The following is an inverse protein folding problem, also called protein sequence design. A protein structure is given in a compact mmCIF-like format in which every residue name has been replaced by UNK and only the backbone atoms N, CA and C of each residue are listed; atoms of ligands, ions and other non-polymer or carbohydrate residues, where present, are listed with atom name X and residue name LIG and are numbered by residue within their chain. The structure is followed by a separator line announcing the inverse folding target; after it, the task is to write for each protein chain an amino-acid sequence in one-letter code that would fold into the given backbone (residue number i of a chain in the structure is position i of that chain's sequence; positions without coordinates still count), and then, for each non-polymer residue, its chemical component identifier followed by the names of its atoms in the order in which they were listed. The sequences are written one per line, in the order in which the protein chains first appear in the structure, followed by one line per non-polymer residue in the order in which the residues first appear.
data_IF_550233858098
#
_entry.id   IF_550233858098
#
_cell.length_a   1.000
_cell.length_b   1.000
_cell.length_c   1.000
_cell.angle_alpha   90.00
_cell.angle_beta   90.00
_cell.angle_gamma   90.00
#
_symmetry.space_group_name_H-M   'P 1'
#
loop_
_entity.id
_entity.type
_entity.pdbx_description
1 polymer ?
#
# COMPACT_ATOMS: atom_id res chain seq x y z
N UNK A 1 30.69 -22.11 -6.28
CA UNK A 1 31.43 -21.74 -6.83
C UNK A 1 30.29 -20.91 -8.22
N UNK A 2 29.81 -21.53 -8.26
CA UNK A 2 28.46 -20.87 -9.26
C UNK A 2 27.52 -19.91 -8.74
N UNK A 3 27.50 -19.95 -7.48
CA UNK A 3 26.72 -18.92 -7.19
C UNK A 3 27.51 -17.37 -6.74
N UNK A 4 28.86 -17.89 -6.16
CA UNK A 4 29.22 -16.04 -6.10
C UNK A 4 29.70 -15.72 -7.38
N UNK A 5 29.79 -16.71 -8.48
CA UNK A 5 29.98 -15.76 -9.48
C UNK A 5 28.81 -15.12 -9.94
N UNK A 6 27.64 -15.91 -9.93
CA UNK A 6 26.27 -14.51 -10.28
C UNK A 6 26.23 -13.74 -9.21
N UNK A 7 26.62 -13.78 -7.93
CA UNK A 7 26.69 -12.48 -7.21
C UNK A 7 27.42 -11.09 -7.62
N UNK A 8 28.49 -11.71 -8.43
CA UNK A 8 29.49 -10.44 -8.53
C UNK A 8 29.20 -9.93 -9.91
N UNK A 9 28.67 -10.75 -11.12
CA UNK A 9 27.80 -10.40 -12.33
C UNK A 9 26.63 -9.57 -11.70
N UNK A 10 25.90 -9.41 -10.66
CA UNK A 10 24.81 -8.93 -10.67
C UNK A 10 24.82 -7.97 -9.89
N UNK A 11 26.12 -7.74 -8.84
CA UNK A 11 26.76 -6.47 -8.91
C UNK A 11 27.27 -5.72 -9.63
N UNK A 12 28.16 -6.04 -10.56
CA UNK A 12 28.28 -5.06 -11.82
C UNK A 12 27.44 -4.65 -12.66
N UNK A 13 26.57 -5.55 -12.87
CA UNK A 13 25.21 -5.10 -13.36
C UNK A 13 24.42 -3.59 -13.02
N UNK A 14 24.05 -3.96 -11.07
CA UNK A 14 23.85 -3.06 -10.75
C UNK A 14 24.36 -1.93 -10.48
N UNK A 15 25.54 -1.92 -10.51
CA UNK A 15 26.73 -1.14 -10.67
C UNK A 15 26.69 0.19 -11.89
N UNK A 16 26.73 -0.76 -13.10
CA UNK A 16 26.56 0.15 -14.06
C UNK A 16 24.86 0.86 -14.08
N UNK A 17 23.79 0.12 -13.74
CA UNK A 17 22.89 0.73 -13.94
C UNK A 17 22.91 2.19 -12.55
N UNK A 18 23.38 1.83 -11.75
CA UNK A 18 23.86 3.05 -10.57
C UNK A 18 24.45 4.32 -10.39
N UNK A 19 25.35 3.72 -12.04
CA UNK A 19 26.21 4.88 -12.89
C UNK A 19 25.44 5.84 -13.84
N UNK A 20 24.49 4.85 -14.43
CA UNK A 20 23.57 5.54 -15.61
C UNK A 20 22.33 6.72 -14.61
N UNK A 21 22.49 6.89 -13.09
CA UNK A 21 21.66 7.48 -12.55
C UNK A 21 20.13 6.79 -11.96
N UNK A 22 20.51 5.75 -12.44
CA UNK A 22 19.05 4.61 -12.11
C UNK A 22 18.47 4.28 -10.22
N UNK A 23 17.66 5.01 -9.76
CA UNK A 23 17.60 5.04 -8.31
C UNK A 23 17.69 3.38 -7.97
N UNK A 24 17.18 2.45 -8.72
CA UNK A 24 17.09 1.37 -8.22
C UNK A 24 18.12 0.62 -8.41
N UNK A 25 19.14 0.72 -9.16
CA UNK A 25 20.31 0.33 -9.44
C UNK A 25 21.39 0.75 -8.39
N UNK A 26 21.09 2.16 -7.67
CA UNK A 26 21.69 2.66 -6.58
C UNK A 26 21.38 1.94 -5.48
N UNK A 27 19.93 1.56 -5.13
CA UNK A 27 19.28 0.74 -3.89
C UNK A 27 19.87 -0.46 -3.85
N UNK A 28 20.20 -1.57 -5.52
CA UNK A 28 20.36 -2.82 -5.24
C UNK A 28 22.49 -2.56 -4.78
N UNK A 29 22.95 -1.92 -5.29
CA UNK A 29 24.35 -1.38 -4.88
C UNK A 29 24.24 -1.14 -3.64
N UNK A 30 23.55 -0.81 -2.60
CA UNK A 30 23.33 -0.43 -0.97
C UNK A 30 23.23 -1.87 -0.60
N UNK A 31 22.13 -2.86 -1.26
CA UNK A 31 22.12 -4.46 -0.77
C UNK A 31 23.13 -5.16 -0.87
N UNK A 32 24.06 -5.08 -1.79
CA UNK A 32 25.46 -5.78 -2.20
C UNK A 32 26.38 -5.84 -1.02
N UNK A 33 26.55 -3.85 -0.96
CA UNK A 33 27.30 -3.76 0.35
C UNK A 33 26.84 -4.00 1.72
N UNK A 34 25.76 -4.03 2.19
CA UNK A 34 24.44 -4.31 3.10
C UNK A 34 24.95 -6.23 3.28
N UNK A 35 25.00 -6.95 2.52
CA UNK A 35 24.88 -8.35 2.72
C UNK A 35 26.28 -8.81 2.16
N UNK A 36 27.09 -8.37 2.00
CA UNK A 36 28.29 -8.75 1.04
C UNK A 36 28.16 -9.47 -0.34
N UNK A 37 27.42 -9.54 -1.18
CA UNK A 37 26.96 -10.21 -1.64
C UNK A 37 27.47 -9.52 -3.35
N UNK A 38 28.75 -10.27 -3.78
CA UNK A 38 29.75 -10.11 -5.21
C UNK A 38 30.64 -9.18 -4.92
N UNK A 39 30.43 -8.48 -3.44
CA UNK A 39 31.67 -7.56 -3.01
C UNK A 39 32.05 -7.15 -1.65
N UNK A 40 32.40 -6.87 -0.89
CA UNK A 40 32.70 -7.12 0.44
C UNK A 40 31.72 -6.26 1.21
N UNK A 41 31.44 -6.58 2.24
CA UNK A 41 30.51 -6.27 2.94
C UNK A 41 30.74 -4.83 3.26
N UNK A 42 30.31 -3.60 3.66
CA UNK A 42 30.80 -2.46 3.57
C UNK A 42 29.60 -1.05 4.06
N UNK A 43 29.00 -1.29 5.33
CA UNK A 43 27.92 -0.64 5.72
C UNK A 43 28.08 0.73 5.09
N UNK A 44 29.08 1.83 5.49
CA UNK A 44 29.27 2.73 4.85
C UNK A 44 29.10 3.31 3.57
N UNK A 45 29.73 2.37 2.87
CA UNK A 45 29.31 2.11 1.23
C UNK A 45 27.75 2.44 0.75
N UNK A 46 27.51 1.27 1.39
CA UNK A 46 25.91 0.91 1.60
C UNK A 46 24.81 1.96 1.84
N UNK A 47 25.18 2.88 3.13
CA UNK A 47 24.48 4.19 3.50
C UNK A 47 24.57 4.97 2.13
N UNK A 48 25.59 5.35 1.91
CA UNK A 48 25.74 5.93 0.76
C UNK A 48 25.29 5.84 -0.38
N UNK A 49 25.27 5.11 -1.08
CA UNK A 49 24.46 4.24 -2.25
C UNK A 49 22.96 4.13 -1.68
N UNK A 50 22.43 4.10 -0.86
CA UNK A 50 21.34 4.48 -0.11
C UNK A 50 20.42 5.51 0.13
N UNK A 51 21.45 6.60 0.16
CA UNK A 51 21.35 8.02 0.43
C UNK A 51 20.92 8.70 -0.92
N UNK A 52 21.85 8.57 -1.79
CA UNK A 52 22.38 8.48 -3.27
C UNK A 52 20.28 8.64 -4.23
N UNK A 53 20.69 7.21 -3.77
CA UNK A 53 19.10 6.71 -4.00
C UNK A 53 18.28 7.12 -3.90
N UNK A 54 17.83 7.36 -2.46
CA UNK A 54 16.42 8.29 -1.77
C UNK A 54 16.46 9.66 -1.96
N UNK A 55 17.48 10.80 -2.36
CA UNK A 55 17.86 12.18 -3.20
C UNK A 55 17.57 12.07 -4.69
N UNK A 56 17.64 11.00 -5.48
CA UNK A 56 16.91 11.42 -6.50
C UNK A 56 14.80 10.86 -7.07
N UNK A 57 14.99 10.54 -5.82
CA UNK A 57 13.59 10.62 -5.55
C UNK A 57 12.53 9.48 -5.93
N UNK A 58 13.23 8.24 -5.87
CA UNK A 58 11.76 7.05 -6.70
C UNK A 58 12.01 5.48 -5.30
N UNK A 59 12.96 5.46 -5.28
CA UNK A 59 13.00 4.02 -4.06
C UNK A 59 12.38 4.33 -3.33
N UNK A 60 11.38 3.76 -2.76
CA UNK A 60 10.45 3.40 -1.37
C UNK A 60 11.41 2.91 -0.42
N UNK A 61 11.96 1.40 -0.92
CA UNK A 61 13.33 0.97 -0.51
C UNK A 61 14.28 1.94 0.27
N UNK A 62 15.05 2.78 -0.64
CA UNK A 62 16.37 3.61 -0.44
C UNK A 62 15.76 4.33 1.05
N UNK A 63 14.66 5.11 1.14
CA UNK A 63 14.11 5.80 1.99
C UNK A 63 14.04 5.54 3.44
N UNK A 64 13.72 3.68 2.87
CA UNK A 64 13.45 2.90 4.20
C UNK A 64 14.96 2.78 4.93
N UNK A 65 15.81 2.53 3.88
CA UNK A 65 17.11 2.14 4.24
C UNK A 65 17.87 2.89 5.03
N UNK A 66 17.80 4.40 4.41
CA UNK A 66 18.53 5.51 4.98
C UNK A 66 17.97 5.34 6.39
N UNK A 67 16.12 5.74 6.17
CA UNK A 67 16.02 5.73 7.90
C UNK A 67 16.62 4.68 9.03
N UNK A 68 16.36 3.33 8.26
CA UNK A 68 17.21 2.39 9.59
C UNK A 68 18.18 2.70 9.35
N UNK A 69 19.59 3.15 8.65
CA UNK A 69 20.64 3.26 9.13
C UNK A 69 20.60 4.44 10.44
N UNK A 70 20.02 5.75 9.77
CA UNK A 70 20.37 6.63 10.77
C UNK A 70 19.50 6.06 12.18
N UNK A 71 18.72 5.25 12.35
CA UNK A 71 17.98 4.71 13.21
C UNK A 71 18.58 3.71 14.26
N UNK A 72 19.95 2.83 13.79
CA UNK A 72 20.07 1.88 13.99
C UNK A 72 22.33 2.24 14.10
N UNK A 73 22.25 3.31 13.57
CA UNK A 73 24.09 3.86 13.41
C UNK A 73 24.77 2.64 12.07
N UNK A 74 23.89 2.18 11.61
CA UNK A 74 24.47 1.50 10.23
C UNK A 74 25.09 2.42 9.18
N UNK A 75 26.58 2.41 8.77
CA UNK A 75 26.98 2.80 8.09
C UNK A 75 27.24 4.12 8.49
N UNK A 76 27.02 4.78 9.39
CA UNK A 76 26.90 6.40 9.76
C UNK A 76 26.25 6.45 11.37
N UNK A 77 26.40 7.67 11.56
CA UNK A 77 26.25 7.60 13.22
C UNK A 77 24.70 7.66 13.65
N UNK A 78 24.06 6.85 14.45
CA UNK A 78 22.86 7.09 14.90
C UNK A 78 22.46 8.59 14.93
N UNK A 79 21.20 8.82 14.28
CA UNK A 79 20.76 10.23 14.66
C UNK A 79 19.17 9.93 14.37
N UNK A 80 18.12 10.36 15.32
CA UNK A 80 16.51 9.73 15.47
C UNK A 80 16.01 10.77 14.86
N UNK A 81 16.70 12.30 14.32
CA UNK A 81 15.99 13.16 14.02
C UNK A 81 15.72 12.95 12.12
N UNK A 82 17.35 12.85 11.80
CA UNK A 82 17.51 12.22 10.74
C UNK A 82 16.19 10.94 9.89
N UNK A 83 16.50 9.79 11.01
CA UNK A 83 15.57 8.45 10.96
C UNK A 83 14.19 9.10 10.36
N UNK A 84 13.45 10.06 11.82
CA UNK A 84 12.42 10.31 11.31
C UNK A 84 11.75 10.98 10.80
N UNK A 85 12.88 12.02 10.00
CA UNK A 85 12.50 12.56 8.21
C UNK A 85 12.71 11.59 7.18
N UNK A 86 13.48 10.83 7.30
CA UNK A 86 13.01 9.78 6.16
C UNK A 86 12.04 8.79 6.40
N UNK A 87 12.18 8.40 7.69
CA UNK A 87 10.71 7.93 7.99
C UNK A 87 9.25 8.51 6.86
N UNK A 88 9.33 9.57 7.98
CA UNK A 88 7.95 10.44 7.28
C UNK A 88 8.13 10.56 5.98
N UNK A 89 9.39 11.21 4.88
CA UNK A 89 9.31 11.23 3.68
C UNK A 89 8.70 9.73 3.06
N UNK A 90 9.48 8.29 3.52
CA UNK A 90 9.14 7.21 2.90
C UNK A 90 7.64 7.14 3.35
N UNK A 91 6.71 7.22 3.89
CA UNK A 91 5.47 7.15 4.74
C UNK A 91 4.45 8.26 3.85
N UNK A 92 5.27 9.17 3.10
CA UNK A 92 4.75 10.26 2.42
C UNK A 92 4.30 9.47 0.77
N UNK A 93 5.36 8.92 0.32
CA UNK A 93 5.39 8.25 -0.58
C UNK A 93 4.61 6.63 -0.70
N UNK A 94 4.10 6.76 0.49
CA UNK A 94 3.14 5.35 0.91
C UNK A 94 1.79 5.87 0.83
N UNK A 95 1.75 7.03 1.27
CA UNK A 95 0.94 7.77 1.19
C UNK A 95 0.15 8.16 0.00
N UNK A 96 0.99 8.66 -0.75
CA UNK A 96 0.62 9.02 -2.42
C UNK A 96 0.78 7.67 -3.12
N UNK A 97 0.10 7.01 -2.96
CA UNK A 97 -1.22 6.26 -3.57
C UNK A 97 -1.84 7.17 -4.53
N UNK A 98 -1.61 8.50 -4.84
CA UNK A 98 -1.98 9.04 -5.75
C UNK A 98 -2.77 9.17 -6.85
N UNK A 99 -4.04 9.18 -6.88
CA UNK A 99 -4.95 8.42 -8.03
C UNK A 99 -4.41 9.10 -9.43
N UNK A 100 -4.35 7.65 -9.97
CA UNK A 100 -3.43 7.67 -11.15
C UNK A 100 -4.32 9.32 -12.42
N UNK A 101 -3.44 10.12 -12.92
CA UNK A 101 -3.60 11.05 -13.33
C UNK A 101 -4.38 11.08 -15.14
N UNK A 102 -4.76 9.60 -14.93
CA UNK A 102 -5.42 9.25 -16.27
C UNK A 102 -7.08 8.56 -15.67
N UNK A 103 -7.37 8.55 -14.65
CA UNK A 103 -8.94 8.17 -13.63
C UNK A 103 -9.85 9.05 -14.42
N UNK A 104 -11.08 8.50 -13.86
CA UNK A 104 -11.98 9.56 -14.32
C UNK A 104 -11.70 10.76 -13.26
N UNK A 105 -12.53 11.90 -13.57
CA UNK A 105 -12.08 12.95 -12.70
C UNK A 105 -13.17 13.29 -11.34
N UNK A 106 -14.44 13.03 -11.29
CA UNK A 106 -14.80 12.58 -10.50
C UNK A 106 -14.38 11.42 -9.15
N UNK A 107 -14.32 10.02 -9.72
CA UNK A 107 -13.27 9.10 -8.93
C UNK A 107 -11.89 10.14 -8.43
N UNK A 108 -10.98 10.90 -8.83
CA UNK A 108 -10.29 11.52 -8.79
C UNK A 108 -10.50 12.62 -7.55
N UNK A 109 -11.59 12.75 -7.54
CA UNK A 109 -11.99 14.08 -6.65
C UNK A 109 -12.49 13.50 -5.17
N UNK A 110 -12.95 11.86 -5.42
CA UNK A 110 -13.39 11.00 -4.34
C UNK A 110 -12.23 11.13 -3.72
N UNK A 111 -11.06 10.44 -4.30
CA UNK A 111 -9.85 9.79 -3.78
C UNK A 111 -8.85 10.89 -2.96
N UNK A 112 -8.98 11.91 -3.60
CA UNK A 112 -8.24 13.21 -3.09
C UNK A 112 -9.06 14.21 -2.14
N UNK A 113 -9.92 13.53 -1.51
CA UNK A 113 -10.66 14.24 -0.81
C UNK A 113 -10.20 13.36 0.76
N UNK A 114 -9.74 14.53 1.58
CA UNK A 114 -9.27 14.35 3.00
C UNK A 114 -10.24 14.00 3.87
N UNK A 115 -11.50 14.01 3.85
CA UNK A 115 -12.71 13.68 4.49
C UNK A 115 -12.21 11.73 5.01
N UNK A 116 -12.49 11.21 3.66
CA UNK A 116 -12.43 9.53 3.44
C UNK A 116 -11.03 9.52 4.01
N UNK A 117 -9.95 9.78 3.40
CA UNK A 117 -8.42 9.40 3.81
C UNK A 117 -8.32 7.86 2.97
N UNK A 118 -8.74 7.90 1.68
CA UNK A 118 -8.65 6.60 0.62
C UNK A 118 -7.22 6.37 0.45
N UNK A 119 -7.09 5.44 -0.81
CA UNK A 119 -5.74 5.06 -0.91
C UNK A 119 -6.14 4.12 -2.29
N UNK A 120 -5.09 4.54 -3.34
CA UNK A 120 -5.56 4.12 -4.44
C UNK A 120 -4.15 2.85 -4.53
N UNK A 121 -4.69 1.69 -3.79
CA UNK A 121 -3.79 0.25 -3.80
C UNK A 121 -3.57 -0.51 -5.30
N UNK A 122 -2.37 -0.63 -5.16
CA UNK A 122 -2.34 -1.61 -6.03
C UNK A 122 -2.56 -2.89 -6.18
N UNK A 123 -3.20 -3.74 -7.08
CA UNK A 123 -4.00 -4.70 -7.09
C UNK A 123 -2.78 -5.81 -6.48
N UNK A 124 -1.88 -5.99 -6.61
CA UNK A 124 -0.73 -7.04 -6.57
C UNK A 124 -0.15 -6.90 -5.14
N UNK A 125 -0.57 -5.96 -4.32
CA UNK A 125 -0.34 -5.86 -2.76
C UNK A 125 -1.30 -6.68 -1.79
N UNK A 126 -2.47 -7.33 -2.87
CA UNK A 126 -2.77 -8.33 -2.29
C UNK A 126 -2.76 -9.53 -2.76
N UNK A 127 -3.20 -10.85 -1.31
CA UNK A 127 -3.21 -12.54 -2.04
C UNK A 127 -4.21 -13.19 -1.14
N UNK A 128 -3.98 -14.47 -1.03
CA UNK A 128 -5.02 -15.15 -0.93
C UNK A 128 -6.76 -14.99 -1.38
N UNK A 129 -7.23 -14.85 -2.09
CA UNK A 129 -8.48 -14.46 -2.34
C UNK A 129 -9.51 -15.19 -2.17
N UNK A 130 -10.38 -14.67 -1.34
CA UNK A 130 -12.10 -15.96 -1.57
C UNK A 130 -13.12 -15.09 -1.99
N UNK A 131 -13.72 -15.90 -2.76
CA UNK A 131 -15.25 -15.08 -2.56
C UNK A 131 -16.05 -15.65 -1.46
N UNK A 132 -16.31 -14.59 -0.97
CA UNK A 132 -17.50 -14.40 -0.25
C UNK A 132 -19.30 -14.57 -0.64
N UNK A 133 -19.16 -13.79 -1.35
CA UNK A 133 -20.84 -13.71 -2.13
C UNK A 133 -20.46 -13.11 -3.38
N UNK A 134 -21.77 -13.70 -4.40
CA UNK A 134 -21.97 -12.94 -5.71
C UNK A 134 -23.68 -12.60 -5.86
N UNK A 135 -23.60 -11.42 -6.33
CA UNK A 135 -25.14 -10.73 -6.36
C UNK A 135 -25.23 -10.80 -8.09
N UNK A 136 -26.34 -10.20 -8.53
CA UNK A 136 -26.57 -9.69 -9.93
C UNK A 136 -25.39 -8.44 -10.25
N UNK A 137 -25.09 -7.56 -9.27
CA UNK A 137 -24.51 -6.15 -9.56
C UNK A 137 -22.90 -6.48 -9.03
N UNK A 138 -22.78 -7.87 -8.55
CA UNK A 138 -21.43 -7.41 -7.77
C UNK A 138 -21.08 -8.47 -7.52
N UNK A 139 -19.63 -8.46 -6.76
CA UNK A 139 -19.04 -9.81 -6.39
C UNK A 139 -18.42 -9.79 -5.24
N UNK A 140 -18.06 -9.72 -4.41
CA UNK A 140 -17.89 -9.83 -3.11
C UNK A 140 -16.20 -11.25 -2.72
N UNK A 141 -15.24 -10.21 -2.37
CA UNK A 141 -14.12 -11.49 -1.87
C UNK A 141 -13.46 -10.91 -1.26
N UNK A 142 -12.75 -12.00 -0.05
CA UNK A 142 -12.18 -11.31 1.11
C UNK A 142 -10.59 -11.50 0.52
N UNK A 143 -9.62 -10.64 0.81
CA UNK A 143 -8.08 -11.00 0.72
C UNK A 143 -7.47 -10.80 1.95
N UNK A 144 -5.89 -11.48 2.00
CA UNK A 144 -4.91 -10.11 2.74
C UNK A 144 -4.26 -9.40 1.84
N UNK A 145 -4.24 -8.26 2.63
CA UNK A 145 -3.28 -7.21 2.28
C UNK A 145 -2.93 -6.19 3.49
N UNK A 146 -1.17 -6.09 2.71
CA UNK A 146 -0.05 -5.50 3.92
C UNK A 146 -0.55 -3.99 4.15
N UNK A 147 -0.92 -3.55 4.87
CA UNK A 147 -0.96 -1.51 5.10
C UNK A 147 0.13 -1.39 5.40
N UNK A 148 1.03 -0.87 4.41
CA UNK A 148 2.29 -0.54 4.77
C UNK A 148 2.15 0.92 5.13
N UNK A 149 0.95 1.43 5.25
CA UNK A 149 1.20 3.09 6.06
C UNK A 149 1.19 2.33 7.44
N UNK A 150 0.67 1.20 8.08
CA UNK A 150 0.55 1.43 8.99
C UNK A 150 1.23 0.40 10.00
N UNK A 151 2.19 -0.78 8.72
CA UNK A 151 3.14 -1.91 8.67
C UNK A 151 2.04 -2.71 9.73
N UNK A 152 1.28 -3.23 9.22
CA UNK A 152 0.10 -4.46 9.67
C UNK A 152 -0.05 -5.20 8.31
N UNK A 153 -0.74 -6.71 8.39
CA UNK A 153 -1.57 -7.24 7.92
C UNK A 153 -2.87 -6.57 8.27
N UNK A 154 -3.45 -6.90 7.38
CA UNK A 154 -5.20 -6.34 7.55
C UNK A 154 -6.00 -7.70 6.50
N UNK A 155 -7.10 -8.27 6.89
CA UNK A 155 -7.99 -8.53 6.57
C UNK A 155 -8.99 -7.81 5.80
N UNK A 156 -9.08 -7.93 4.38
CA UNK A 156 -10.18 -7.12 3.33
C UNK A 156 -11.15 -7.69 2.91
N UNK A 157 -11.93 -6.90 2.64
CA UNK A 157 -13.49 -7.41 1.72
C UNK A 157 -13.23 -6.27 0.14
N UNK A 158 -13.77 -6.59 -0.66
CA UNK A 158 -12.91 -6.44 -2.12
C UNK A 158 -14.68 -6.72 -2.72
N UNK A 159 -15.23 -5.29 -2.93
CA UNK A 159 -16.61 -5.30 -4.01
C UNK A 159 -16.33 -4.67 -5.11
N UNK A 160 -16.21 -5.89 -6.10
CA UNK A 160 -16.06 -6.40 -7.31
C UNK A 160 -17.62 -5.33 -8.16
N UNK A 161 -17.50 -4.57 -8.65
CA UNK A 161 -19.35 -4.18 -9.42
C UNK A 161 -18.42 -5.10 -11.00
N UNK A 162 -19.51 -5.45 -11.19
CA UNK A 162 -19.92 -6.02 -12.34
C UNK A 162 -19.94 -5.14 -13.79
N UNK A 163 -18.89 -4.85 -14.40
CA UNK A 163 -18.85 -4.07 -15.77
C UNK A 163 -18.16 -2.88 -15.62
N UNK A 164 -17.92 -2.65 -14.47
CA UNK A 164 -17.35 -1.16 -13.95
C UNK A 164 -16.76 -0.42 -14.59
N UNK A 165 -15.90 -1.08 -16.16
CA UNK A 165 -15.63 -0.03 -16.74
C UNK A 165 -15.83 0.31 -17.83
N UNK A 166 -17.21 -0.61 -18.27
CA UNK A 166 -18.08 -0.07 -18.92
C UNK A 166 -19.73 1.14 -18.27
N UNK A 167 -19.11 0.97 -16.98
CA UNK A 167 -20.49 1.70 -16.22
C UNK A 167 -19.87 2.20 -15.25
N UNK A 168 -18.63 3.11 -15.31
CA UNK A 168 -17.91 4.09 -14.12
C UNK A 168 -18.88 4.69 -13.31
N UNK A 169 -20.05 5.26 -13.44
CA UNK A 169 -20.73 5.97 -12.93
C UNK A 169 -21.00 5.23 -12.06
N UNK A 170 -21.83 3.80 -11.95
CA UNK A 170 -22.30 2.95 -11.30
C UNK A 170 -21.15 2.90 -9.82
N UNK A 171 -19.77 2.48 -10.42
CA UNK A 171 -18.82 2.21 -9.43
C UNK A 171 -18.80 3.58 -8.70
N UNK A 172 -18.93 5.01 -8.84
CA UNK A 172 -18.22 6.03 -8.56
C UNK A 172 -19.16 6.46 -7.74
N UNK A 173 -20.40 6.10 -8.62
CA UNK A 173 -21.70 6.66 -6.86
C UNK A 173 -22.10 5.46 -5.71
N UNK A 174 -21.52 3.93 -5.85
CA UNK A 174 -21.24 3.13 -5.37
C UNK A 174 -20.04 3.17 -3.85
N UNK A 175 -19.03 3.80 -4.37
CA UNK A 175 -17.78 4.30 -3.72
C UNK A 175 -18.05 5.71 -2.76
N UNK A 176 -19.26 6.34 -3.56
CA UNK A 176 -19.35 7.44 -2.95
C UNK A 176 -20.72 7.20 -1.76
N UNK A 177 -21.26 5.85 -2.30
CA UNK A 177 -22.56 6.17 -1.35
C UNK A 177 -21.37 5.11 0.33
N UNK A 178 -20.32 4.24 0.00
CA UNK A 178 -19.43 3.72 1.10
C UNK A 178 -18.61 4.60 2.03
N UNK A 179 -17.93 5.71 1.20
CA UNK A 179 -17.68 6.89 1.89
C UNK A 179 -18.33 7.60 2.40
N UNK A 180 -19.52 7.99 2.23
CA UNK A 180 -20.14 8.84 3.22
C UNK A 180 -20.94 8.14 4.20
N UNK A 181 -21.37 6.87 4.34
CA UNK A 181 -21.69 6.28 5.00
C UNK A 181 -20.74 5.35 6.46
N UNK A 182 -19.53 5.28 6.13
CA UNK A 182 -18.24 5.27 6.82
C UNK A 182 -17.62 6.50 7.38
N UNK A 183 -17.78 7.63 6.61
CA UNK A 183 -17.43 8.94 7.33
C UNK A 183 -18.53 9.25 8.67
N UNK A 184 -19.70 9.16 8.55
CA UNK A 184 -21.14 9.14 9.79
C UNK A 184 -21.06 8.39 9.95
N UNK A 185 -20.58 7.04 10.18
CA UNK A 185 -20.53 5.83 11.04
C UNK A 185 -18.72 5.24 10.47
N UNK A 186 -18.04 5.47 11.08
CA UNK A 186 -16.70 4.50 11.14
C UNK A 186 -16.32 3.44 11.48
N UNK A 187 -17.63 2.76 12.36
CA UNK A 187 -17.96 1.56 13.22
C UNK A 187 -18.38 0.95 12.47
N UNK A 188 -18.84 0.71 11.54
CA UNK A 188 -20.31 0.00 10.44
C UNK A 188 -19.23 -0.42 8.94
N UNK A 189 -18.65 1.05 8.77
CA UNK A 189 -17.78 0.84 7.39
C UNK A 189 -16.67 1.36 7.35
N UNK A 190 -15.73 0.80 7.03
CA UNK A 190 -14.46 1.36 6.94
C UNK A 190 -14.34 0.94 5.47
N UNK A 191 -14.36 2.19 4.69
CA UNK A 191 -13.56 2.43 3.20
C UNK A 191 -11.64 2.63 3.15
N UNK A 192 -11.12 1.69 2.94
CA UNK A 192 -9.56 2.22 2.65
C UNK A 192 -9.04 2.76 1.52
N UNK A 193 -10.11 2.16 0.53
CA UNK A 193 -9.61 2.88 -0.83
C UNK A 193 -9.92 2.48 -2.52
N UNK A 194 -9.65 2.53 -3.45
CA UNK A 194 -10.18 1.74 -5.00
C UNK A 194 -8.88 0.71 -5.05
N UNK A 195 -9.40 0.27 -5.69
CA UNK A 195 -8.42 -1.09 -6.31
C UNK A 195 -8.45 -1.05 -7.91
N UNK A 196 -7.79 -1.55 -8.47
CA UNK A 196 -8.02 -2.10 -9.98
C UNK A 196 -7.74 -3.21 -10.23
N UNK A 197 -7.95 -4.08 -10.88
CA UNK A 197 -7.44 -5.45 -11.45
C UNK A 197 -7.05 -5.02 -13.05
N UNK A 198 -6.09 -6.04 -13.54
CA UNK A 198 -5.22 -6.51 -14.24
C UNK A 198 -6.28 -6.39 -15.79
N UNK A 199 -7.70 -7.29 -15.34
CA UNK A 199 -8.75 -6.89 -16.02
C UNK A 199 -9.46 -5.58 -16.39
N UNK A 200 -9.27 -4.94 -16.10
CA UNK A 200 -9.20 -3.00 -15.39
C UNK A 200 -10.24 -2.98 -14.80
N UNK A 201 -11.27 -3.83 -14.00
CA UNK A 201 -12.31 -3.41 -12.92
C UNK A 201 -11.95 -2.63 -12.08
N UNK A 202 -12.37 -1.72 -11.82
CA UNK A 202 -12.39 -1.04 -9.82
C UNK A 202 -13.36 -2.08 -8.97
N UNK A 203 -12.46 -1.58 -7.97
CA UNK A 203 -12.86 -2.43 -6.67
C UNK A 203 -12.86 -1.48 -5.66
N UNK A 204 -13.95 -1.53 -4.80
CA UNK A 204 -13.50 -0.98 -3.40
C UNK A 204 -13.08 -2.11 -2.69
N UNK A 205 -11.97 -1.02 -1.76
CA UNK A 205 -11.57 -2.03 -0.68
C UNK A 205 -12.17 -1.82 0.75
N UNK A 206 -12.50 -2.18 1.40
CA UNK A 206 -13.43 -2.01 2.26
C UNK A 206 -13.02 -3.36 3.96
N UNK A 207 -12.91 -2.57 4.82
CA UNK A 207 -12.69 -3.68 6.39
C UNK A 207 -13.86 -5.01 6.33
N UNK A 208 -13.88 -5.30 6.73
CA UNK A 208 -14.28 -7.07 7.12
C UNK A 208 -15.16 -6.58 8.34
N UNK A 209 -16.41 -6.79 8.77
CA UNK A 209 -17.37 -6.50 9.59
C UNK A 209 -16.88 -7.76 10.83
N UNK A 210 -16.72 -7.36 12.28
CA UNK A 210 -16.78 -8.31 12.95
C UNK A 210 -17.08 -10.01 12.72
N UNK A 211 -18.53 -9.83 12.40
CA UNK A 211 -18.84 -11.20 12.28
C UNK A 211 -19.16 -11.38 10.86
N UNK A 212 -18.17 -11.12 9.54
CA UNK A 212 -18.46 -11.39 8.10
C UNK A 212 -19.58 -10.27 7.72
N UNK A 213 -20.61 -11.19 7.36
CA UNK A 213 -21.46 -9.94 6.86
C UNK A 213 -22.80 -9.32 7.37
N UNK A 214 -23.16 -8.38 6.47
CA UNK A 214 -23.93 -7.65 7.73
C UNK A 214 -25.57 -8.80 7.86
N UNK A 215 -25.72 -9.57 6.94
CA UNK A 215 -26.63 -10.37 7.76
C UNK A 215 -26.60 -10.88 9.24
N UNK A 216 -25.12 -11.48 9.05
CA UNK A 216 -25.06 -12.04 10.52
C UNK A 216 -24.30 -11.10 11.93
N UNK A 217 -23.83 -9.39 11.42
CA UNK A 217 -24.12 -8.32 12.19
C UNK A 217 -25.45 -8.00 12.40
N UNK A 218 -26.17 -8.18 11.75
CA UNK A 218 -27.64 -7.93 12.07
C UNK A 218 -28.80 -8.66 13.06
N UNK A 219 -28.24 -10.08 13.32
CA UNK A 219 -29.28 -11.03 13.66
C UNK A 219 -28.85 -10.40 15.54
N UNK A 220 -27.82 -9.54 15.80
CA UNK A 220 -27.58 -9.27 16.98
C UNK A 220 -28.12 -7.56 17.33
N UNK A 221 -28.09 -6.98 16.06
CA UNK A 221 -28.88 -5.52 16.07
C UNK A 221 -30.46 -6.09 16.34
N UNK A 222 -30.79 -6.92 15.38
CA UNK A 222 -32.60 -7.27 15.91
C UNK A 222 -32.35 -7.93 16.84
N UNK A 223 -31.46 -8.09 18.14
CA UNK A 223 -31.98 -8.25 19.45
C UNK A 223 -31.92 -6.54 20.41
N UNK A 224 -31.23 -5.97 19.75
CA UNK A 224 -31.18 -4.79 20.46
C UNK A 224 -32.42 -3.79 20.30
N UNK A 225 -32.47 -3.25 21.92
CA UNK A 225 -33.27 -2.33 21.64
C UNK A 225 -32.75 -0.86 21.27
N UNK A 226 -34.28 -0.06 21.62
CA UNK A 226 -34.24 0.84 20.62
C UNK A 226 -33.23 1.87 20.96
N UNK A 227 -32.96 2.04 22.19
CA UNK A 227 -31.89 2.67 22.98
C UNK A 227 -30.74 2.61 22.27
N UNK A 228 -30.38 1.00 22.41
CA UNK A 228 -29.22 0.68 22.01
C UNK A 228 -28.44 0.63 20.74
N UNK A 229 -29.17 0.53 20.01
CA UNK A 229 -29.38 1.52 18.16
C UNK A 229 -29.17 2.68 17.76
N UNK A 230 -29.10 3.59 19.25
CA UNK A 230 -29.12 5.01 18.88
C UNK A 230 -27.75 5.24 18.73
N UNK A 231 -26.74 4.04 19.73
CA UNK A 231 -25.54 4.84 19.96
C UNK A 231 -24.22 3.81 19.30
N UNK A 232 -25.05 3.32 18.14
CA UNK A 232 -23.89 2.29 17.08
C UNK A 232 -23.75 3.21 16.27
#
# INVERSE_FOLDING_TARGET
MQHKINNQKSFEYCKKSADLGNASGMSNVGDHYTYGQGVNQDYNKAFEYYKKSANIGSSKSAMYNVADCYRNGIGTKRDIQNANYWFRKYKSLLKTNKSPDHINPELKRILDDKRFKLSWIDYKEFNDFEEEGKGGFATVYSANWFDRINDTWKYVAFKVIHNSNENEHEFIQELKNCCEIGYSNPSFLECHGVSRNDDVDYIIVMGIAPKGSLRQNLVEVSQLEWKDKLNI
#
